data_IF_611350022804
#
_entry.id   IF_611350022804
#
_cell.length_a   1.000
_cell.length_b   1.000
_cell.length_c   1.000
_cell.angle_alpha   90.00
_cell.angle_beta   90.00
_cell.angle_gamma   90.00
#
_symmetry.space_group_name_H-M   'P 1'
#
loop_
_entity.id
_entity.type
_entity.pdbx_description
1 polymer ?
#
# COMPACT_ATOMS: atom_id res chain seq x y z
N UNK A 1 48.62 -13.05 -5.84
CA UNK A 1 47.20 -13.42 -5.91
C UNK A 1 45.78 -13.58 -5.43
N UNK A 2 44.74 -12.34 -5.72
CA UNK A 2 43.80 -12.61 -4.75
C UNK A 2 43.09 -13.60 -5.57
N UNK A 3 42.49 -14.68 -5.01
CA UNK A 3 41.93 -15.64 -5.84
C UNK A 3 40.37 -14.75 -5.55
N UNK A 4 39.68 -14.37 -6.58
CA UNK A 4 38.58 -14.30 -6.48
C UNK A 4 38.08 -15.90 -6.79
N UNK A 5 37.47 -16.39 -5.39
CA UNK A 5 36.57 -17.58 -5.23
C UNK A 5 35.26 -17.20 -6.19
N UNK A 6 35.40 -18.62 -7.46
CA UNK A 6 34.34 -18.76 -8.46
C UNK A 6 33.98 -19.05 -7.68
N UNK A 7 32.54 -18.36 -6.87
CA UNK A 7 31.84 -19.19 -6.48
C UNK A 7 30.53 -19.38 -7.15
N UNK A 8 30.37 -20.38 -8.18
CA UNK A 8 29.81 -20.40 -9.23
C UNK A 8 28.82 -21.69 -8.30
N UNK A 9 28.51 -21.09 -7.83
CA UNK A 9 27.20 -21.91 -7.08
C UNK A 9 25.94 -21.73 -7.75
N UNK A 10 25.10 -22.56 -8.18
CA UNK A 10 23.63 -22.18 -9.12
C UNK A 10 23.04 -21.03 -8.91
N UNK A 11 22.64 -21.47 -6.77
CA UNK A 11 21.88 -20.81 -6.07
C UNK A 11 23.03 -19.95 -5.19
N UNK A 12 22.20 -18.21 -5.29
CA UNK A 12 22.77 -17.96 -3.49
C UNK A 12 23.13 -17.85 -2.46
N UNK A 13 23.51 -17.50 -1.79
CA UNK A 13 24.15 -18.07 -0.55
C UNK A 13 23.02 -17.38 0.25
N UNK A 14 22.49 -18.65 1.31
CA UNK A 14 20.99 -17.89 2.04
C UNK A 14 20.95 -16.68 2.46
N UNK A 15 22.30 -15.96 3.18
CA UNK A 15 22.58 -15.12 3.38
C UNK A 15 22.37 -14.12 2.58
N UNK A 16 22.23 -14.15 1.42
CA UNK A 16 21.97 -13.20 0.57
C UNK A 16 20.82 -13.13 0.04
N UNK A 17 20.03 -14.39 0.46
CA UNK A 17 18.74 -14.31 0.02
C UNK A 17 18.14 -14.00 0.93
N UNK A 18 18.18 -13.59 2.13
CA UNK A 18 17.76 -13.57 3.47
C UNK A 18 18.26 -11.78 4.06
N UNK A 19 19.11 -11.49 3.21
CA UNK A 19 19.81 -10.14 3.06
C UNK A 19 18.44 -9.54 2.01
N UNK A 20 18.48 -9.71 0.87
CA UNK A 20 17.79 -9.51 -0.34
C UNK A 20 16.01 -8.89 0.46
N UNK A 21 15.40 -10.09 1.28
CA UNK A 21 14.23 -10.15 1.77
C UNK A 21 14.03 -9.39 2.47
N UNK A 22 15.42 -8.86 3.87
CA UNK A 22 15.12 -8.01 4.64
C UNK A 22 15.12 -6.19 4.07
N UNK A 23 15.89 -6.39 3.12
CA UNK A 23 15.73 -5.37 2.55
C UNK A 23 14.36 -4.80 2.06
N UNK A 24 13.87 -5.70 0.94
CA UNK A 24 12.47 -5.53 0.64
C UNK A 24 11.67 -5.55 1.67
N UNK A 25 11.69 -6.33 3.03
CA UNK A 25 10.66 -5.98 3.78
C UNK A 25 11.25 -4.47 4.52
N UNK A 26 11.90 -4.21 4.70
CA UNK A 26 12.26 -2.69 5.42
C UNK A 26 11.98 -1.74 4.40
N UNK A 27 11.72 -1.65 3.41
CA UNK A 27 11.14 -0.54 2.47
C UNK A 27 9.64 -0.01 2.39
N UNK A 28 9.42 -1.85 2.37
CA UNK A 28 7.57 -2.13 2.09
C UNK A 28 7.07 -1.31 3.72
N UNK A 29 7.64 -1.25 5.25
CA UNK A 29 7.46 -1.15 5.87
C UNK A 29 8.06 0.62 6.02
N UNK A 30 8.14 1.15 5.43
CA UNK A 30 9.16 2.32 5.48
C UNK A 30 10.45 2.88 6.71
N UNK A 31 11.36 1.84 6.12
CA UNK A 31 12.49 1.98 7.07
C UNK A 31 13.23 2.41 6.54
N UNK A 32 14.33 3.07 7.13
CA UNK A 32 15.68 4.00 6.63
C UNK A 32 15.98 3.21 5.52
N UNK A 33 16.51 3.66 4.50
CA UNK A 33 17.40 3.35 3.60
C UNK A 33 18.55 3.01 4.07
N UNK A 34 20.00 1.85 3.34
CA UNK A 34 21.17 1.99 3.87
C UNK A 34 22.06 3.26 3.07
N UNK A 35 23.38 2.90 3.77
CA UNK A 35 24.41 3.47 2.94
C UNK A 35 24.17 3.71 1.69
N UNK A 36 24.50 5.12 1.12
CA UNK A 36 24.65 5.54 -0.38
C UNK A 36 25.83 4.51 -1.05
N UNK A 37 25.57 3.74 -2.22
CA UNK A 37 25.60 3.08 -2.86
C UNK A 37 25.80 1.54 -2.59
N UNK A 38 24.88 1.08 -1.20
CA UNK A 38 25.16 -0.01 -0.64
C UNK A 38 23.80 -0.89 -1.97
N UNK A 39 24.63 -2.08 -2.51
CA UNK A 39 23.95 -2.80 -3.29
C UNK A 39 22.22 -3.48 -2.70
N UNK A 40 22.30 -3.71 -1.42
CA UNK A 40 20.71 -3.95 -1.10
C UNK A 40 19.55 -2.73 -1.32
N UNK A 41 20.16 -1.19 -1.77
CA UNK A 41 19.16 -0.36 -1.58
C UNK A 41 18.40 -0.54 -2.63
N UNK A 42 18.24 -1.35 -3.75
CA UNK A 42 18.02 -1.93 -5.41
C UNK A 42 16.91 -2.39 -4.54
N UNK A 43 16.95 -3.27 -3.91
CA UNK A 43 15.93 -4.25 -3.16
C UNK A 43 15.04 -3.39 -2.28
N UNK A 44 15.51 -2.75 -1.48
CA UNK A 44 14.68 -1.73 -0.95
C UNK A 44 13.73 -0.81 -1.46
N UNK A 45 13.95 -0.05 -2.46
CA UNK A 45 13.65 0.79 -3.34
C UNK A 45 12.22 -0.19 -4.10
N UNK A 46 12.51 -1.37 -4.49
CA UNK A 46 11.13 -2.40 -4.70
C UNK A 46 10.16 -2.27 -3.30
N UNK A 47 11.08 -2.64 -2.06
CA UNK A 47 9.95 -2.39 -0.97
C UNK A 47 9.19 -1.69 -1.16
N UNK A 48 9.74 -0.30 -1.13
CA UNK A 48 9.34 1.20 -1.27
C UNK A 48 8.01 1.26 -2.05
N UNK A 49 8.38 0.87 -3.55
CA UNK A 49 7.62 1.04 -4.26
C UNK A 49 6.08 0.08 -4.29
N UNK A 50 6.31 -1.33 -3.69
CA UNK A 50 5.34 -1.53 -3.24
C UNK A 50 4.29 -1.41 -2.28
N UNK A 51 4.92 -0.29 -1.73
CA UNK A 51 4.25 0.18 -0.10
C UNK A 51 3.47 1.16 -0.89
N UNK A 52 4.29 2.29 -1.54
CA UNK A 52 3.43 3.62 -2.42
C UNK A 52 2.52 2.76 -3.56
N UNK A 53 2.29 2.05 -3.86
CA UNK A 53 1.14 1.50 -4.46
C UNK A 53 -0.07 0.96 -4.11
N UNK A 54 0.69 0.17 -2.83
CA UNK A 54 -0.58 -0.06 -1.46
C UNK A 54 -1.29 0.98 -0.90
N UNK A 55 -0.86 2.35 -0.43
CA UNK A 55 -0.99 3.12 -0.16
C UNK A 55 -1.85 4.37 -1.30
N UNK A 56 -1.48 3.83 -2.29
CA UNK A 56 -1.99 4.78 -3.74
C UNK A 56 -3.88 4.04 -4.00
N UNK A 57 -3.94 2.34 -3.53
CA UNK A 57 -5.03 1.44 -3.75
C UNK A 57 -5.55 1.77 -2.65
N UNK A 58 -5.70 1.86 -1.45
CA UNK A 58 -6.06 2.04 -0.40
C UNK A 58 -6.95 3.50 -0.37
N UNK A 59 -6.32 4.75 -0.46
CA UNK A 59 -6.88 5.70 -0.60
C UNK A 59 -8.21 6.09 -2.28
N UNK A 60 -7.86 4.99 -3.29
CA UNK A 60 -8.78 5.13 -4.06
C UNK A 60 -9.47 4.48 -3.51
N UNK A 61 -10.07 3.19 -2.95
CA UNK A 61 -10.97 2.66 -2.00
C UNK A 61 -11.72 3.29 -1.29
N UNK A 62 -10.94 4.27 -0.65
CA UNK A 62 -11.22 5.16 0.83
C UNK A 62 -12.34 5.83 -0.60
N UNK A 63 -11.94 6.60 -1.65
CA UNK A 63 -12.60 7.79 -1.87
C UNK A 63 -13.90 7.14 -2.71
N UNK A 64 -13.62 6.09 -3.29
CA UNK A 64 -14.85 5.15 -3.93
C UNK A 64 -15.83 4.91 -2.96
N UNK A 65 -15.40 4.40 -1.50
CA UNK A 65 -16.47 3.87 -1.02
C UNK A 65 -17.33 5.27 -0.10
N UNK A 66 -16.51 6.77 0.32
CA UNK A 66 -17.56 7.65 0.24
C UNK A 66 -18.29 8.09 -0.78
N UNK A 67 -17.79 7.74 -2.06
CA UNK A 67 -18.80 8.40 -2.92
C UNK A 67 -19.90 7.69 -3.14
N UNK A 68 -19.84 6.21 -2.85
CA UNK A 68 -20.95 5.46 -2.90
C UNK A 68 -21.85 5.96 -1.90
N UNK A 69 -21.23 5.98 -0.82
CA UNK A 69 -22.12 6.43 0.69
C UNK A 69 -22.79 7.37 0.63
N UNK A 70 -22.24 8.13 0.04
CA UNK A 70 -23.08 9.90 -0.37
C UNK A 70 -24.21 9.73 -1.16
N UNK A 71 -23.60 9.33 -2.41
CA UNK A 71 -24.67 8.70 -3.73
C UNK A 71 -25.74 8.01 -2.83
N UNK A 72 -25.51 6.85 -2.30
CA UNK A 72 -26.68 6.13 -1.37
C UNK A 72 -27.36 6.81 -0.79
N UNK A 73 -27.19 8.02 0.09
CA UNK A 73 -27.48 8.30 1.83
C UNK A 73 -28.45 9.70 0.18
N UNK A 74 -28.15 10.19 -0.68
CA UNK A 74 -29.20 11.49 -1.36
C UNK A 74 -30.15 10.16 -2.06
N UNK A 75 -29.93 9.27 -2.85
CA UNK A 75 -30.76 8.63 -3.24
C UNK A 75 -32.03 8.20 -2.06
N UNK A 76 -31.40 7.82 -0.72
CA UNK A 76 -32.69 7.72 0.18
C UNK A 76 -33.10 8.63 1.13
N UNK A 77 -32.72 9.85 0.99
CA UNK A 77 -33.07 10.89 1.61
C UNK A 77 -33.88 11.60 0.61
N UNK A 78 -34.03 11.43 -0.80
CA UNK A 78 -34.96 11.72 -1.52
C UNK A 78 -36.34 10.68 -1.62
N UNK A 79 -36.55 9.34 -0.62
CA UNK A 79 -37.72 8.76 -0.63
C UNK A 79 -38.15 8.83 0.97
N UNK A 80 -37.86 10.39 1.08
CA UNK A 80 -37.90 10.47 2.56
C UNK A 80 -39.76 10.58 2.98
N UNK A 81 -40.45 10.30 2.99
CA UNK A 81 -41.95 10.61 2.45
C UNK A 81 -41.84 11.99 4.02
N UNK A 82 -42.64 12.64 3.31
CA UNK A 82 -43.10 14.54 3.85
C UNK A 82 -43.69 13.69 4.10
N UNK A 83 -44.13 13.31 5.82
CA UNK A 83 -45.53 13.60 6.40
C UNK A 83 -46.34 14.64 6.55
N UNK A 84 -47.22 14.73 5.91
CA UNK A 84 -47.76 15.86 5.98
C UNK A 84 -48.48 15.84 7.26
N UNK A 85 -48.34 16.66 8.08
CA UNK A 85 -48.98 16.73 9.39
C UNK A 85 -50.69 17.53 9.03
N UNK A 86 -51.54 17.07 9.33
CA UNK A 86 -52.90 17.78 9.01
C UNK A 86 -52.80 18.48 10.02
N UNK A 87 -52.79 19.72 9.34
CA UNK A 87 -53.29 20.98 10.04
C UNK A 87 -54.81 21.01 10.58
N UNK A 88 -54.97 20.51 11.92
CA UNK A 88 -56.02 20.49 13.10
C UNK A 88 -55.81 21.94 13.17
N UNK A 89 -56.80 22.64 12.41
CA UNK A 89 -57.22 24.06 12.99
C UNK A 89 -58.67 23.96 12.56
N UNK A 90 -59.35 23.59 14.18
CA UNK A 90 -60.65 23.60 13.93
C UNK A 90 -60.74 25.23 14.44
#
# INVERSE_FOLDING_TARGET
>A
MQQFENDQSEYPKPETVLAIRGAIATGRHGGSMGPEGHWLNEFWQIGRTLRDHSEMLQGFQGTARRGLLSTSTRYLAINEPVFEQPDERS
#
